data_IF_837040762872
#
_entry.id   IF_837040762872
#
_cell.length_a   1.000
_cell.length_b   1.000
_cell.length_c   1.000
_cell.angle_alpha   90.00
_cell.angle_beta   90.00
_cell.angle_gamma   90.00
#
_symmetry.space_group_name_H-M   'P 1'
#
loop_
_entity.id
_entity.type
_entity.pdbx_description
1 polymer ?
#
# COMPACT_ATOMS: atom_id res chain seq x y z
N UNK A 1 19.00 17.87 41.25
CA UNK A 1 19.09 18.57 39.58
C UNK A 1 19.50 17.89 38.39
N UNK A 2 20.77 17.28 38.79
CA UNK A 2 20.98 16.45 37.69
C UNK A 2 20.26 15.30 37.07
N UNK A 3 19.50 14.88 38.38
CA UNK A 3 19.17 13.46 37.78
C UNK A 3 17.64 14.15 36.74
N UNK A 4 17.22 15.10 36.73
CA UNK A 4 15.98 15.67 36.18
C UNK A 4 16.59 16.06 34.71
N UNK A 5 17.93 16.45 34.50
CA UNK A 5 17.77 17.01 33.02
C UNK A 5 18.23 15.30 32.33
N UNK A 6 18.97 14.39 32.95
CA UNK A 6 19.41 13.09 32.64
C UNK A 6 17.94 12.64 32.15
N UNK A 7 16.66 12.27 33.29
CA UNK A 7 15.62 12.00 32.13
C UNK A 7 14.77 13.03 31.01
N UNK A 8 15.48 14.04 31.13
CA UNK A 8 14.46 14.93 29.91
C UNK A 8 15.44 14.55 28.66
N UNK A 9 16.26 14.55 29.00
CA UNK A 9 17.43 14.01 27.50
C UNK A 9 17.17 12.44 26.73
N UNK A 10 17.27 11.60 27.97
CA UNK A 10 16.66 10.26 27.63
C UNK A 10 15.34 10.13 27.50
N UNK A 11 14.65 10.91 27.92
CA UNK A 11 13.06 10.71 27.48
C UNK A 11 12.92 11.50 26.08
N UNK A 12 13.80 12.42 25.37
CA UNK A 12 13.97 13.00 24.50
C UNK A 12 14.33 12.41 23.65
N UNK A 13 15.31 11.89 23.59
CA UNK A 13 16.13 10.47 22.70
C UNK A 13 14.99 9.42 22.12
N UNK A 14 14.59 9.07 23.33
CA UNK A 14 13.64 7.98 22.97
C UNK A 14 12.39 7.83 22.27
N UNK A 15 11.76 9.51 22.17
CA UNK A 15 10.74 10.30 21.20
C UNK A 15 11.54 10.19 20.01
N UNK A 16 12.41 10.52 19.92
CA UNK A 16 13.26 10.76 18.39
C UNK A 16 13.26 9.48 17.82
N UNK A 17 13.74 8.01 18.55
CA UNK A 17 13.75 6.97 18.32
C UNK A 17 12.42 5.89 17.99
N UNK A 18 11.14 6.29 18.95
CA UNK A 18 9.77 6.22 17.94
C UNK A 18 9.58 7.20 16.72
N UNK A 19 9.85 8.68 16.27
CA UNK A 19 9.75 8.94 15.27
C UNK A 19 10.02 8.89 14.33
N UNK A 20 11.78 8.18 14.17
CA UNK A 20 11.97 7.29 13.25
C UNK A 20 11.47 5.99 12.69
N UNK A 21 10.40 5.26 13.96
CA UNK A 21 10.11 3.85 13.56
C UNK A 21 9.28 4.33 12.37
N UNK A 22 8.18 5.33 12.97
CA UNK A 22 7.28 5.74 12.41
C UNK A 22 7.58 6.17 10.58
N UNK A 23 8.45 7.06 10.89
CA UNK A 23 8.67 7.62 9.45
C UNK A 23 9.77 6.39 8.27
N UNK A 24 9.90 4.98 8.75
CA UNK A 24 10.29 3.98 8.47
C UNK A 24 9.00 3.25 8.21
N UNK A 25 7.78 3.51 8.18
CA UNK A 25 6.84 2.62 8.22
C UNK A 25 6.64 1.79 7.07
N UNK A 26 6.33 1.15 6.20
CA UNK A 26 7.03 0.50 5.20
C UNK A 26 6.15 1.31 4.09
N UNK A 27 7.04 2.32 2.87
CA UNK A 27 6.66 2.81 2.04
C UNK A 27 5.78 1.91 0.80
N UNK A 28 5.71 1.03 0.89
CA UNK A 28 5.04 0.03 -0.50
C UNK A 28 3.57 -0.04 0.52
N UNK A 29 3.58 -0.77 1.42
CA UNK A 29 2.25 -0.50 2.10
C UNK A 29 1.22 0.49 2.22
N UNK A 30 2.14 2.09 2.39
CA UNK A 30 1.51 3.25 2.29
C UNK A 30 0.41 3.10 0.61
N UNK A 31 2.11 2.64 -0.14
CA UNK A 31 2.00 3.06 -1.62
C UNK A 31 -0.07 2.27 -2.20
N UNK A 32 0.60 0.60 -1.86
CA UNK A 32 -1.14 -0.16 -1.62
C UNK A 32 -2.07 0.43 -1.68
N UNK A 33 -2.14 1.17 -0.29
CA UNK A 33 -3.15 1.64 0.36
C UNK A 33 -3.68 2.75 -0.58
N UNK A 34 -2.82 3.25 -0.92
CA UNK A 34 -2.86 4.73 -2.04
C UNK A 34 -3.17 4.26 -3.31
N UNK A 35 -3.11 2.79 -4.13
CA UNK A 35 -3.68 2.34 -5.06
C UNK A 35 -5.03 2.23 -4.79
N UNK A 36 -5.14 1.51 -3.74
CA UNK A 36 -6.15 0.75 -3.38
C UNK A 36 -8.02 2.13 -3.36
N UNK A 37 -7.37 3.49 -2.84
CA UNK A 37 -8.10 4.42 -2.78
C UNK A 37 -8.15 4.78 -4.07
N UNK A 38 -7.33 5.27 -4.44
CA UNK A 38 -7.59 5.81 -5.71
C UNK A 38 -8.56 4.64 -7.05
N UNK A 39 -8.48 3.32 -6.49
CA UNK A 39 -9.04 2.66 -7.44
C UNK A 39 -10.69 3.01 -6.81
N UNK A 40 -10.95 2.86 -6.02
CA UNK A 40 -12.36 2.61 -5.21
C UNK A 40 -13.13 4.61 -5.61
N UNK A 41 -11.92 5.33 -5.37
CA UNK A 41 -12.90 6.73 -5.76
C UNK A 41 -12.50 7.36 -7.41
N UNK A 42 -11.82 6.56 -8.37
CA UNK A 42 -12.36 7.26 -9.79
C UNK A 42 -13.35 6.27 -10.77
N UNK A 43 -13.81 6.88 -11.18
CA UNK A 43 -15.08 6.67 -11.65
C UNK A 43 -14.64 5.87 -13.16
N UNK A 44 -14.14 4.88 -13.47
CA UNK A 44 -14.21 3.64 -14.39
C UNK A 44 -15.56 3.73 -15.48
N UNK A 45 -14.56 4.25 -17.26
CA UNK A 45 -16.08 3.33 -17.94
C UNK A 45 -16.10 2.80 -17.84
N UNK A 46 -17.69 2.26 -18.54
CA UNK A 46 -18.08 0.56 -18.23
C UNK A 46 -17.38 -0.56 -19.43
N UNK A 47 -16.88 0.30 -20.42
CA UNK A 47 -16.10 -0.52 -21.46
C UNK A 47 -14.92 -1.19 -20.64
N UNK A 48 -14.49 -0.03 -19.82
CA UNK A 48 -12.74 -0.79 -19.22
C UNK A 48 -13.17 -1.45 -18.13
N UNK A 49 -14.64 -1.41 -17.19
CA UNK A 49 -14.86 -2.60 -15.59
C UNK A 49 -15.57 -3.92 -16.52
N UNK A 50 -14.68 -4.36 -17.15
CA UNK A 50 -15.56 -5.76 -17.48
C UNK A 50 -15.40 -6.90 -16.74
N UNK A 51 -16.48 -8.35 -16.21
CA UNK A 51 -16.24 -8.78 -15.57
C UNK A 51 -16.44 -8.81 -14.13
N UNK A 52 -15.99 -9.71 -13.58
CA UNK A 52 -16.09 -9.87 -11.76
C UNK A 52 -15.25 -8.71 -10.92
N UNK A 53 -13.97 -8.87 -11.52
CA UNK A 53 -12.93 -8.38 -11.47
C UNK A 53 -12.07 -7.77 -11.68
N UNK A 54 -11.39 -6.40 -10.87
CA UNK A 54 -10.61 -5.49 -11.16
C UNK A 54 -9.39 -5.79 -11.03
N UNK A 55 -8.55 -5.79 -12.19
CA UNK A 55 -6.64 -6.54 -12.18
C UNK A 55 -6.03 -5.54 -11.87
N UNK A 56 -5.38 -6.02 -10.97
CA UNK A 56 -4.22 -4.92 -10.93
C UNK A 56 -2.87 -5.53 -11.19
N UNK A 57 -2.19 -5.09 -12.16
CA UNK A 57 -0.90 -5.86 -12.56
C UNK A 57 0.15 -5.26 -11.64
N UNK A 58 1.17 -6.03 -11.71
CA UNK A 58 2.44 -5.51 -10.48
C UNK A 58 4.05 -5.89 -11.03
N UNK A 59 4.82 -5.62 -11.01
CA UNK A 59 6.54 -6.48 -11.29
C UNK A 59 6.07 -7.62 -10.56
N UNK A 60 6.38 -8.87 -11.05
CA UNK A 60 6.65 -10.12 -9.78
C UNK A 60 7.99 -9.71 -9.04
N UNK A 61 7.90 -10.44 -7.36
CA UNK A 61 8.80 -9.96 -6.50
C UNK A 61 9.15 -8.48 -6.24
N UNK A 62 8.57 -7.92 -6.73
CA UNK A 62 8.63 -6.40 -6.69
C UNK A 62 7.80 -6.42 -5.14
N UNK A 63 8.42 -5.04 -4.12
CA UNK A 63 8.20 -4.69 -2.98
C UNK A 63 6.79 -4.22 -2.78
N UNK A 64 6.02 -3.55 -4.34
CA UNK A 64 4.74 -3.32 -3.85
C UNK A 64 3.64 -4.12 -4.34
N UNK A 65 4.54 -5.45 -4.98
CA UNK A 65 3.67 -6.27 -5.47
C UNK A 65 3.25 -7.18 -4.27
N UNK A 66 4.32 -7.33 -3.23
CA UNK A 66 4.05 -8.06 -2.17
C UNK A 66 3.18 -7.41 -1.25
N UNK A 67 3.13 -6.09 -1.39
CA UNK A 67 2.40 -5.22 -0.68
C UNK A 67 0.88 -5.11 -1.03
N UNK A 68 0.68 -4.94 -2.57
CA UNK A 68 -0.47 -5.01 -3.08
C UNK A 68 -1.82 -6.08 -2.58
N UNK A 69 -0.25 -7.42 -2.24
CA UNK A 69 -1.61 -8.79 -1.44
C UNK A 69 -2.61 -8.10 -0.59
N UNK A 70 -2.07 -7.26 0.55
CA UNK A 70 -2.99 -6.95 1.06
C UNK A 70 -4.46 -6.05 1.33
N UNK A 71 -3.98 -5.86 -0.34
CA UNK A 71 -5.42 -5.47 -1.34
C UNK A 71 -6.49 -6.36 -1.92
N UNK A 72 -5.32 -7.40 -2.17
CA UNK A 72 -5.88 -8.78 -3.03
C UNK A 72 -7.39 -8.96 -2.33
N UNK A 73 -8.20 -9.74 -2.77
CA UNK A 73 -9.72 -10.07 -2.54
C UNK A 73 -10.35 -8.78 -1.95
N UNK A 74 -10.09 -7.55 -1.85
CA UNK A 74 -11.14 -6.84 -1.19
C UNK A 74 -12.07 -6.26 -2.57
N UNK A 75 -13.03 -5.35 -1.98
CA UNK A 75 -14.24 -5.18 -3.40
C UNK A 75 -13.69 -4.01 -3.26
N UNK A 76 -14.14 -3.63 -4.60
CA UNK A 76 -14.59 -2.13 -5.46
C UNK A 76 -15.20 -2.02 -6.24
N UNK A 77 -16.19 -1.29 -6.76
CA UNK A 77 -17.18 -0.97 -7.72
C UNK A 77 -18.02 -2.20 -7.79
N UNK A 78 -18.40 -2.88 -6.75
CA UNK A 78 -19.04 -4.44 -6.77
C UNK A 78 -18.12 -5.51 -7.24
N UNK A 79 -16.99 -5.48 -7.36
CA UNK A 79 -16.11 -6.26 -8.45
C UNK A 79 -14.76 -6.27 -7.19
N UNK A 80 -14.39 -7.51 -7.40
CA UNK A 80 -13.25 -8.31 -6.61
C UNK A 80 -11.60 -7.99 -7.05
N UNK A 81 -11.31 -6.98 -6.13
CA UNK A 81 -9.69 -7.05 -6.72
C UNK A 81 -8.91 -7.86 -6.61
N UNK A 82 -8.28 -8.07 -8.00
CA UNK A 82 -6.77 -9.60 -8.04
C UNK A 82 -5.61 -8.49 -8.07
N UNK A 83 -4.09 -9.20 -7.92
CA UNK A 83 -3.39 -9.03 -7.92
C UNK A 83 -2.79 -9.52 -9.57
N UNK A 84 -2.12 -9.49 -10.11
CA UNK A 84 -1.57 -10.28 -11.25
C UNK A 84 -0.22 -9.67 -11.66
N UNK A 85 0.68 -10.75 -12.17
CA UNK A 85 1.89 -10.78 -12.24
C UNK A 85 1.86 -9.97 -13.55
N UNK A 86 2.84 -8.81 -13.72
CA UNK A 86 2.64 -8.45 -14.55
C UNK A 86 4.06 -8.96 -15.98
N UNK A 87 4.03 -9.68 -15.66
CA UNK A 87 5.22 -10.69 -16.66
C UNK A 87 4.32 -11.68 -17.46
N UNK A 88 3.24 -12.20 -16.82
CA UNK A 88 2.37 -12.78 -18.08
C UNK A 88 1.18 -12.20 -17.97
N UNK A 89 0.88 -10.76 -18.28
CA UNK A 89 -0.20 -9.97 -18.44
C UNK A 89 0.04 -9.58 -19.93
N UNK A 90 -0.91 -10.12 -20.82
CA UNK A 90 -0.67 -9.46 -22.37
C UNK A 90 -1.30 -7.69 -21.77
N UNK A 91 -0.74 -6.47 -22.78
CA UNK A 91 -1.60 -5.42 -22.10
C UNK A 91 -3.05 -5.52 -22.10
N UNK A 92 -3.90 -6.93 -23.00
CA UNK A 92 -5.27 -6.69 -22.51
C UNK A 92 -5.88 -7.28 -20.98
N UNK A 93 -4.80 -7.58 -20.53
CA UNK A 93 -5.09 -8.32 -18.97
C UNK A 93 -4.99 -7.54 -18.01
N UNK A 94 -4.18 -6.11 -18.18
CA UNK A 94 -4.33 -5.05 -17.24
C UNK A 94 -4.44 -3.43 -17.74
#
# INVERSE_FOLDING_TARGET
MRSCRLLIVVLAALLLSVSRAFAQAPEHDLKAAFIYNFVQFTQWPESVMKGATINICASPGSLLHMALQAVAGKSAHGRIITVVPLQNAGVGDC
#
